data_IF_816661384637
#
_entry.id   IF_816661384637
#
_cell.length_a   1.000
_cell.length_b   1.000
_cell.length_c   1.000
_cell.angle_alpha   90.00
_cell.angle_beta   90.00
_cell.angle_gamma   90.00
#
_symmetry.space_group_name_H-M   'P 1'
#
loop_
_entity.id
_entity.type
_entity.pdbx_description
1 polymer ?
#
# COMPACT_ATOMS: atom_id res chain seq x y z
N UNK A 1 13.21 -3.49 -5.84
CA UNK A 1 11.91 -4.37 -5.46
C UNK A 1 10.92 -3.89 -6.22
N UNK A 2 10.55 -2.20 -5.93
CA UNK A 2 9.37 -1.48 -6.09
C UNK A 2 9.84 -1.20 -7.46
N UNK A 3 10.88 -0.66 -8.04
CA UNK A 3 11.24 -0.51 -9.33
C UNK A 3 10.68 -1.50 -10.14
N UNK A 4 10.94 -2.86 -10.05
CA UNK A 4 10.72 -4.06 -10.65
C UNK A 4 8.81 -4.17 -11.02
N UNK A 5 8.41 -4.20 -9.76
CA UNK A 5 7.18 -4.02 -9.45
C UNK A 5 5.85 -2.66 -10.72
N UNK A 6 6.63 -1.87 -10.78
CA UNK A 6 6.19 -0.64 -11.44
C UNK A 6 6.42 -0.64 -13.29
N UNK A 7 7.35 -1.12 -13.00
CA UNK A 7 7.68 -1.21 -14.32
C UNK A 7 7.09 -2.76 -15.15
N UNK A 8 6.46 -3.75 -14.46
CA UNK A 8 5.79 -4.65 -14.55
C UNK A 8 4.54 -4.58 -14.44
N UNK A 9 4.06 -3.34 -14.03
CA UNK A 9 2.66 -2.72 -14.18
C UNK A 9 2.24 -1.78 -14.98
N UNK A 10 3.38 -1.20 -15.82
CA UNK A 10 3.53 -0.75 -17.04
C UNK A 10 3.72 -1.32 -18.07
N UNK A 11 4.24 -2.54 -18.06
CA UNK A 11 4.08 -3.40 -19.19
C UNK A 11 2.59 -4.00 -19.36
N UNK A 12 1.98 -4.51 -18.02
CA UNK A 12 1.10 -5.25 -17.98
C UNK A 12 -0.33 -4.06 -18.37
N UNK A 13 0.14 -2.91 -18.10
CA UNK A 13 -0.99 -1.62 -18.50
C UNK A 13 -1.51 -1.55 -20.44
N UNK A 14 0.00 -1.77 -20.88
CA UNK A 14 0.10 -1.04 -22.63
C UNK A 14 -1.13 -2.22 -22.94
N UNK A 15 -1.37 -3.06 -23.05
CA UNK A 15 -2.17 -3.84 -23.43
C UNK A 15 -3.66 -4.69 -23.43
N UNK A 16 -3.96 -3.23 -21.85
CA UNK A 16 -4.79 -3.16 -21.55
C UNK A 16 -6.08 -2.05 -21.46
N UNK A 17 -7.14 -2.86 -20.76
CA UNK A 17 -8.52 -1.57 -20.79
C UNK A 17 -8.09 -0.76 -20.18
N UNK A 18 -7.16 -0.50 -19.06
CA UNK A 18 -6.42 0.28 -18.21
C UNK A 18 -5.14 0.83 -18.42
N UNK A 19 -5.18 1.44 -19.82
CA UNK A 19 -3.92 1.75 -20.21
C UNK A 19 -3.83 3.37 -20.10
N UNK A 20 -4.85 3.71 -19.81
CA UNK A 20 -5.28 5.27 -18.93
C UNK A 20 -4.61 5.66 -17.90
N UNK A 21 -4.13 4.38 -16.87
CA UNK A 21 -3.59 4.51 -16.38
C UNK A 21 -2.00 5.00 -16.17
N UNK A 22 -1.67 6.14 -15.36
CA UNK A 22 -0.22 6.27 -15.16
C UNK A 22 0.95 5.95 -14.23
N UNK A 23 1.73 4.85 -14.21
CA UNK A 23 2.04 4.12 -13.02
C UNK A 23 3.38 5.40 -13.38
N UNK A 24 3.76 6.11 -11.93
CA UNK A 24 4.44 7.09 -11.96
C UNK A 24 6.12 6.82 -10.84
N UNK A 25 7.18 6.85 -11.37
CA UNK A 25 7.82 6.97 -10.09
C UNK A 25 8.12 7.18 -8.91
N UNK A 26 8.23 6.85 -8.06
CA UNK A 26 8.13 7.27 -6.32
C UNK A 26 8.84 9.00 -6.55
N UNK A 27 7.25 9.74 -6.14
CA UNK A 27 7.19 11.12 -6.40
C UNK A 27 7.55 11.54 -4.48
N UNK A 28 8.27 12.95 -3.99
CA UNK A 28 7.77 13.64 -2.97
C UNK A 28 6.33 13.77 -2.52
N UNK A 29 6.09 14.11 -1.91
CA UNK A 29 4.42 13.52 -1.51
C UNK A 29 3.87 14.79 -0.15
N UNK A 30 2.95 15.51 -0.38
CA UNK A 30 2.66 16.61 0.86
C UNK A 30 1.52 16.27 1.50
N UNK A 31 1.33 16.10 2.73
CA UNK A 31 0.21 15.46 3.31
C UNK A 31 -0.70 16.58 3.32
N UNK A 32 -0.73 17.68 2.80
CA UNK A 32 -1.58 18.60 3.09
C UNK A 32 -1.20 19.90 1.76
N UNK A 33 -1.86 20.50 1.20
CA UNK A 33 -2.05 21.85 0.34
C UNK A 33 -1.24 22.74 0.90
N UNK A 34 -1.20 23.37 2.42
CA UNK A 34 -0.27 24.66 3.06
C UNK A 34 1.15 23.99 3.47
N UNK A 35 1.21 22.68 3.17
CA UNK A 35 2.95 22.43 3.62
C UNK A 35 3.65 22.73 2.33
N UNK A 36 4.61 23.52 3.08
CA UNK A 36 5.50 24.19 2.04
C UNK A 36 6.60 23.48 0.97
N UNK A 37 7.00 22.61 1.64
CA UNK A 37 8.13 21.49 1.67
C UNK A 37 7.55 20.40 1.85
N UNK A 38 7.64 19.15 1.01
CA UNK A 38 7.35 17.75 1.27
C UNK A 38 7.80 17.39 2.34
N UNK A 39 6.61 16.57 3.00
CA UNK A 39 7.04 15.70 4.44
C UNK A 39 6.83 14.27 4.21
N UNK A 40 7.03 13.75 3.31
CA UNK A 40 6.44 12.51 2.28
C UNK A 40 6.97 12.15 1.10
N UNK A 41 7.41 10.78 0.82
CA UNK A 41 7.76 10.61 -0.81
C UNK A 41 7.03 9.17 -0.67
N UNK A 42 5.90 8.71 -1.85
CA UNK A 42 5.11 8.15 -2.14
C UNK A 42 6.03 7.14 -2.85
N UNK A 43 6.14 5.62 -3.04
CA UNK A 43 6.60 4.58 -3.83
C UNK A 43 6.29 4.46 -4.86
N UNK A 44 4.77 4.44 -5.66
CA UNK A 44 4.65 3.98 -6.67
C UNK A 44 3.02 4.79 -6.44
N UNK A 45 3.10 6.45 -7.17
CA UNK A 45 1.85 6.56 -7.76
C UNK A 45 0.83 6.44 -8.29
N UNK A 46 -0.35 6.50 -8.91
CA UNK A 46 -1.14 6.24 -9.99
C UNK A 46 -1.90 7.23 -10.26
N UNK A 47 -1.67 8.03 -11.89
CA UNK A 47 -2.65 8.50 -11.86
C UNK A 47 -3.53 8.51 -13.13
N UNK A 48 -4.45 9.14 -13.16
CA UNK A 48 -5.64 8.43 -14.40
C UNK A 48 -5.28 9.89 -15.75
N UNK A 49 -5.26 9.54 -16.74
CA UNK A 49 -5.30 10.96 -17.59
C UNK A 49 -6.17 11.55 -17.50
N UNK A 50 -7.70 10.82 -17.60
CA UNK A 50 -9.09 11.64 -18.16
C UNK A 50 -9.22 12.17 -16.91
N UNK A 51 -8.75 11.67 -15.66
CA UNK A 51 -8.87 13.12 -14.40
C UNK A 51 -8.33 14.10 -14.33
N UNK A 52 -6.88 14.17 -14.75
CA UNK A 52 -6.04 14.74 -14.90
C UNK A 52 -6.16 16.02 -16.02
N UNK A 53 -6.69 15.28 -17.12
CA UNK A 53 -7.20 16.68 -17.68
C UNK A 53 -8.70 17.52 -17.87
N UNK A 54 -9.46 16.44 -17.28
CA UNK A 54 -10.55 17.10 -16.45
C UNK A 54 -10.42 17.89 -15.16
N UNK A 55 -9.61 17.60 -14.38
CA UNK A 55 -9.97 18.31 -13.30
C UNK A 55 -8.48 19.51 -12.72
N UNK A 56 -7.37 18.98 -13.60
CA UNK A 56 -6.44 19.32 -13.63
C UNK A 56 -5.66 19.60 -12.19
N UNK A 57 -6.52 18.37 -11.54
CA UNK A 57 -5.56 17.59 -10.53
C UNK A 57 -4.07 16.91 -10.35
N UNK A 58 -3.11 17.62 -9.95
CA UNK A 58 -1.80 16.93 -9.89
C UNK A 58 -1.63 16.00 -8.83
N UNK A 59 -2.61 15.53 -7.68
CA UNK A 59 -2.13 14.54 -6.54
C UNK A 59 -2.38 13.22 -7.36
N UNK A 60 -1.85 12.13 -7.54
CA UNK A 60 -1.67 11.04 -7.15
C UNK A 60 -3.14 10.27 -6.97
N UNK A 61 -4.29 9.91 -8.00
CA UNK A 61 -5.44 9.57 -7.82
C UNK A 61 -5.48 8.14 -6.98
N UNK A 62 -4.40 7.26 -6.69
CA UNK A 62 -3.91 6.41 -5.51
C UNK A 62 -2.81 6.26 -5.14
N UNK A 63 -1.87 5.69 -4.52
CA UNK A 63 -0.78 5.57 -4.13
C UNK A 63 -0.85 3.89 -3.59
N UNK A 64 0.78 3.08 -4.22
CA UNK A 64 0.85 1.83 -3.36
C UNK A 64 2.00 2.40 -2.71
N UNK A 65 2.38 2.42 -1.78
CA UNK A 65 3.00 1.96 -0.63
C UNK A 65 3.58 0.83 -0.83
N UNK A 66 5.02 0.25 -0.73
CA UNK A 66 5.90 -0.85 -1.04
C UNK A 66 6.92 -1.22 0.44
N UNK A 67 6.51 -2.33 0.70
CA UNK A 67 7.31 -2.41 2.23
C UNK A 67 8.39 -3.69 2.09
N UNK A 68 9.39 -4.40 2.64
CA UNK A 68 9.80 -5.48 2.77
C UNK A 68 9.15 -6.58 4.39
N UNK A 69 8.96 -7.53 3.92
CA UNK A 69 8.21 -8.45 5.12
C UNK A 69 8.67 -9.53 5.26
N UNK A 70 8.94 -10.16 6.62
CA UNK A 70 8.70 -11.70 6.97
C UNK A 70 8.31 -11.56 8.19
N UNK A 71 6.91 -12.42 8.37
CA UNK A 71 5.97 -12.76 9.34
C UNK A 71 7.03 -13.19 10.44
N UNK A 72 7.84 -13.77 10.83
CA UNK A 72 8.82 -13.92 12.07
C UNK A 72 9.06 -12.62 12.48
N UNK A 73 9.60 -12.03 11.34
CA UNK A 73 10.59 -10.37 12.23
C UNK A 73 9.76 -9.49 12.40
N UNK A 74 9.97 -9.30 13.76
CA UNK A 74 9.04 -8.09 14.40
C UNK A 74 9.68 -6.77 13.86
N UNK A 75 10.52 -6.90 13.47
CA UNK A 75 11.30 -5.37 12.96
C UNK A 75 10.39 -4.74 11.75
N UNK A 76 10.27 -5.90 10.99
CA UNK A 76 9.88 -5.98 9.47
C UNK A 76 8.26 -5.53 9.68
N UNK A 77 7.33 -6.51 10.53
CA UNK A 77 6.26 -5.74 11.14
C UNK A 77 6.24 -4.98 11.42
N UNK A 78 6.46 -4.12 12.46
CA UNK A 78 6.93 -2.79 13.10
C UNK A 78 6.68 -1.97 12.23
N UNK A 79 8.24 -2.01 11.22
CA UNK A 79 7.99 -0.97 10.02
C UNK A 79 6.61 -1.24 8.75
N UNK A 80 6.37 -2.14 8.89
CA UNK A 80 5.17 -2.12 7.82
C UNK A 80 4.11 -1.72 8.11
N UNK A 81 3.97 -1.36 9.65
CA UNK A 81 2.35 -0.44 10.39
C UNK A 81 3.38 0.78 10.48
N UNK A 82 4.34 1.27 11.39
CA UNK A 82 4.59 2.31 11.50
C UNK A 82 4.65 3.31 10.34
N UNK A 83 5.84 3.01 9.57
CA UNK A 83 6.30 3.29 7.75
C UNK A 83 5.58 3.35 7.15
N UNK A 84 4.42 2.47 7.12
CA UNK A 84 3.47 2.19 6.12
C UNK A 84 2.73 2.48 6.53
N UNK A 85 1.80 1.50 6.87
CA UNK A 85 0.34 2.03 7.12
C UNK A 85 -0.06 3.04 7.61
N UNK A 86 0.87 3.78 8.88
CA UNK A 86 0.28 4.77 9.53
C UNK A 86 0.70 5.67 8.68
N UNK A 87 1.29 6.21 7.74
CA UNK A 87 1.41 7.20 6.57
C UNK A 87 -0.03 7.62 5.87
N UNK A 88 -0.88 6.36 6.23
CA UNK A 88 -2.19 6.44 5.40
C UNK A 88 -2.82 6.65 6.46
N UNK A 89 -3.03 6.53 7.52
CA UNK A 89 -4.05 6.69 8.79
C UNK A 89 -3.61 8.16 9.17
N UNK A 90 -2.41 8.85 8.98
CA UNK A 90 -1.97 9.96 9.65
C UNK A 90 -2.26 11.31 8.46
N UNK A 91 -3.04 10.59 7.03
CA UNK A 91 -2.95 11.48 5.56
C UNK A 91 -1.39 11.72 5.45
N UNK A 92 -0.51 11.28 5.96
CA UNK A 92 0.58 11.93 4.96
C UNK A 92 1.06 11.40 3.81
N UNK A 93 -0.35 10.20 3.73
CA UNK A 93 -0.20 9.99 1.79
C UNK A 93 -2.18 9.85 2.14
N UNK A 94 -2.59 10.49 0.69
CA UNK A 94 -4.17 9.92 0.47
C UNK A 94 -5.03 10.47 1.46
N UNK A 95 -4.85 12.04 1.63
CA UNK A 95 -5.94 12.71 2.42
C UNK A 95 -7.03 12.29 2.14
N UNK A 96 -7.44 12.86 0.84
CA UNK A 96 -8.50 12.67 0.03
C UNK A 96 -9.39 11.36 -0.14
N UNK A 97 -8.45 9.90 -0.20
CA UNK A 97 -8.56 8.75 -0.59
C UNK A 97 -8.83 8.18 0.35
N UNK A 98 -10.14 7.55 -0.48
CA UNK A 98 -11.18 6.22 0.99
C UNK A 98 -9.99 4.80 0.82
N UNK A 99 -9.44 4.68 -0.16
CA UNK A 99 -8.70 3.33 -0.51
C UNK A 99 -6.54 3.52 -0.99
N UNK A 100 -6.66 3.24 0.33
CA UNK A 100 -4.95 2.99 -0.35
C UNK A 100 -4.50 1.93 -0.38
N UNK A 101 -3.17 1.80 -0.99
CA UNK A 101 -2.49 0.00 -1.27
C UNK A 101 -1.02 -0.35 -1.32
N UNK A 102 -1.06 -1.38 -0.15
CA UNK A 102 0.13 -1.84 0.84
C UNK A 102 0.68 -2.96 -0.25
N UNK A 103 1.93 -2.66 -0.71
CA UNK A 103 2.33 -4.41 -0.98
C UNK A 103 3.75 -4.51 0.09
N UNK A 104 3.71 -5.74 0.85
CA UNK A 104 4.89 -6.23 1.22
C UNK A 104 5.42 -7.13 0.23
N UNK A 105 6.66 -6.84 -0.12
CA UNK A 105 7.42 -8.26 -0.55
C UNK A 105 7.75 -8.90 0.76
N UNK A 106 7.78 -10.23 0.18
CA UNK A 106 7.56 -11.48 1.52
C UNK A 106 9.22 -11.73 1.13
N UNK A 107 9.95 -11.89 1.90
CA UNK A 107 11.58 -12.13 1.83
C UNK A 107 11.71 -13.20 2.94
N UNK A 108 10.87 -14.02 3.75
CA UNK A 108 11.11 -15.70 4.25
C UNK A 108 9.50 -15.71 4.51
N UNK A 109 9.30 -17.17 4.67
CA UNK A 109 7.71 -17.79 4.90
C UNK A 109 7.00 -17.36 3.87
N UNK A 110 5.55 -17.63 4.15
CA UNK A 110 4.25 -17.52 3.42
C UNK A 110 3.79 -16.56 3.73
N UNK A 111 3.18 -15.73 2.59
CA UNK A 111 2.19 -14.87 2.26
C UNK A 111 1.16 -14.57 3.67
N UNK A 112 0.41 -15.43 3.89
CA UNK A 112 -0.25 -15.86 5.56
C UNK A 112 0.36 -15.08 6.55
N UNK A 113 1.56 -16.16 6.66
CA UNK A 113 2.34 -15.63 7.85
C UNK A 113 3.07 -14.05 7.97
N UNK A 114 2.67 -13.59 6.78
CA UNK A 114 3.24 -11.98 6.80
C UNK A 114 2.13 -11.27 7.86
N UNK A 115 0.96 -11.52 6.89
CA UNK A 115 0.11 -11.17 7.58
C UNK A 115 -0.61 -11.28 8.81
N UNK A 116 -0.14 -12.88 9.45
CA UNK A 116 -0.19 -12.85 11.16
C UNK A 116 0.51 -12.24 11.73
N UNK A 117 1.97 -12.26 11.75
CA UNK A 117 3.03 -11.20 11.85
C UNK A 117 2.54 -9.77 11.96
N UNK A 118 1.71 -9.04 11.27
CA UNK A 118 1.87 -7.66 11.28
C UNK A 118 0.68 -7.85 12.34
N UNK A 119 -0.25 -8.64 12.13
CA UNK A 119 -1.82 -9.03 13.31
C UNK A 119 -1.25 -9.04 14.65
N UNK A 120 -0.41 -10.03 14.79
CA UNK A 120 0.83 -9.83 16.34
C UNK A 120 1.35 -8.91 16.53
N UNK A 121 1.99 -8.07 15.85
CA UNK A 121 2.21 -7.16 16.00
C UNK A 121 1.35 -5.68 16.44
N UNK A 122 0.32 -5.83 15.82
CA UNK A 122 -1.02 -5.16 16.19
C UNK A 122 -1.89 -5.29 17.47
N UNK A 123 -2.10 -6.49 17.67
CA UNK A 123 -1.77 -6.98 19.28
C UNK A 123 -1.33 -6.30 20.06
N UNK A 124 -0.15 -6.77 19.68
CA UNK A 124 1.13 -6.46 20.83
C UNK A 124 1.39 -4.78 21.60
N UNK A 125 1.16 -4.10 20.77
CA UNK A 125 0.80 -2.63 21.01
C UNK A 125 -0.53 -1.91 21.02
N UNK A 126 -1.57 -2.94 21.23
CA UNK A 126 -2.85 -2.62 21.29
C UNK A 126 -3.64 -2.03 20.28
N UNK A 127 -3.26 -2.13 18.94
CA UNK A 127 -4.20 -2.14 17.86
C UNK A 127 -5.08 -2.73 16.99
N UNK A 128 -5.41 -3.71 17.76
CA UNK A 128 -6.30 -4.89 17.08
C UNK A 128 -7.25 -4.71 16.56
N UNK A 129 -8.32 -3.28 16.29
CA UNK A 129 -8.95 -3.17 15.63
C UNK A 129 -8.29 -2.30 14.52
N UNK A 130 -6.98 -2.36 14.09
CA UNK A 130 -6.53 -2.38 12.96
C UNK A 130 -6.10 -3.46 11.86
N UNK A 131 -6.24 -4.72 12.42
CA UNK A 131 -5.81 -6.11 11.96
C UNK A 131 -6.36 -6.01 10.73
N UNK A 132 -5.36 -7.28 10.34
CA UNK A 132 -5.09 -7.25 8.48
C UNK A 132 -6.69 -8.39 8.51
N UNK A 133 -7.56 -8.31 7.61
CA UNK A 133 -8.40 -9.37 7.66
C UNK A 133 -8.88 -9.83 6.10
N UNK A 134 -8.57 -11.20 5.75
CA UNK A 134 -8.64 -11.48 4.18
C UNK A 134 -9.67 -10.43 3.09
N UNK A 135 -9.21 -10.81 2.14
CA UNK A 135 -10.07 -9.48 1.04
C UNK A 135 -10.55 -10.32 0.12
N UNK A 136 -12.15 -10.08 -0.24
CA UNK A 136 -12.52 -10.64 -1.11
C UNK A 136 -12.15 -10.11 -2.81
N UNK A 137 -11.26 -9.40 -2.80
CA UNK A 137 -10.80 -9.11 -4.11
C UNK A 137 -10.30 -9.79 -4.80
N UNK A 138 -9.28 -10.95 -4.31
CA UNK A 138 -8.00 -11.93 -4.40
C UNK A 138 -8.05 -12.47 -3.63
N UNK A 139 -8.04 -13.97 -4.37
CA UNK A 139 -7.09 -14.77 -3.11
C UNK A 139 -5.93 -14.52 -2.52
N UNK A 140 -5.33 -14.87 -1.40
CA UNK A 140 -3.76 -14.59 -1.05
C UNK A 140 -4.21 -12.52 -0.72
N UNK A 141 -5.20 -12.10 -0.42
CA UNK A 141 -5.30 -10.52 -0.51
C UNK A 141 -5.89 -10.38 0.86
N UNK A 142 -5.74 -9.22 1.78
CA UNK A 142 -5.90 -8.51 2.84
C UNK A 142 -6.41 -7.27 2.66
N UNK A 143 -7.50 -7.20 3.80
CA UNK A 143 -7.92 -5.26 3.99
C UNK A 143 -7.65 -5.20 5.68
N UNK A 144 -7.91 -3.71 6.08
CA UNK A 144 -7.70 -3.29 7.06
C UNK A 144 -8.83 -1.88 7.01
N UNK A 145 -9.39 -1.44 8.10
CA UNK A 145 -10.25 -0.68 8.37
C UNK A 145 -9.71 0.64 9.12
N UNK A 146 -9.38 1.86 8.77
CA UNK A 146 -8.96 2.62 9.93
C UNK A 146 -10.11 4.02 9.96
N UNK A 147 -10.08 4.24 11.30
CA UNK A 147 -10.88 5.85 11.75
C UNK A 147 -9.59 6.55 11.12
N UNK A 148 -10.00 8.00 10.79
CA UNK A 148 -9.17 9.15 10.63
C UNK A 148 -9.63 9.85 11.43
N UNK A 149 -9.11 10.96 11.74
CA UNK A 149 -9.30 12.14 12.44
C UNK A 149 -10.40 13.13 11.55
N UNK A 150 -11.63 13.56 12.48
CA UNK A 150 -12.40 14.03 11.43
C UNK A 150 -11.84 15.97 11.06
N UNK A 151 -12.45 16.10 9.66
CA UNK A 151 -13.59 15.88 9.10
C UNK A 151 -13.10 14.72 8.08
N UNK A 152 -11.62 13.78 8.27
CA UNK A 152 -11.56 12.67 7.01
C UNK A 152 -12.86 11.95 7.25
N UNK A 153 -12.67 11.40 6.13
CA UNK A 153 -13.38 10.02 6.10
C UNK A 153 -12.40 9.16 6.54
N UNK A 154 -12.73 7.81 7.39
CA UNK A 154 -11.83 6.60 7.57
C UNK A 154 -11.48 5.77 6.04
N UNK A 155 -10.12 5.30 5.89
CA UNK A 155 -9.53 4.43 5.15
C UNK A 155 -9.59 3.31 4.68
N UNK A 156 -9.50 2.18 4.00
CA UNK A 156 -9.43 1.13 3.92
C UNK A 156 -7.95 0.77 3.06
N UNK A 157 -7.19 0.21 3.79
CA UNK A 157 -6.03 -0.15 2.99
C UNK A 157 -6.37 -1.53 2.32
N UNK A 158 -5.68 -1.99 1.32
CA UNK A 158 -5.59 -2.89 0.82
C UNK A 158 -3.94 -3.71 0.60
N UNK A 159 -3.82 -4.73 0.95
CA UNK A 159 -2.79 -5.40 1.16
C UNK A 159 -2.55 -6.53 0.69
N UNK A 160 -1.28 -6.63 -0.13
CA UNK A 160 -0.88 -7.55 -1.17
C UNK A 160 0.80 -8.33 -0.73
N UNK A 161 0.42 -9.38 -0.86
CA UNK A 161 1.96 -10.05 0.43
C UNK A 161 2.52 -10.99 -1.22
N UNK A 162 3.46 -9.77 -1.93
CA UNK A 162 4.00 -10.90 -2.94
C UNK A 162 5.18 -11.26 -2.99
N UNK A 163 5.20 -12.85 -2.69
CA UNK A 163 6.56 -13.74 -3.00
C UNK A 163 7.09 -13.29 -3.92
N UNK A 164 8.53 -13.96 -4.43
CA UNK A 164 9.49 -14.46 -5.20
C UNK A 164 9.25 -15.42 -5.94
N UNK A 165 9.01 -15.39 -7.43
CA UNK A 165 9.11 -16.58 -7.72
C UNK A 165 10.15 -17.27 -8.16
N UNK A 166 10.48 -18.37 -7.57
CA UNK A 166 11.97 -19.14 -6.76
C UNK A 166 11.71 -20.22 -5.60
N UNK A 167 11.04 -19.39 -4.89
CA UNK A 167 10.58 -20.52 -3.36
C UNK A 167 9.04 -20.66 -3.47
N UNK A 168 9.72 -22.57 -4.53
CA UNK A 168 8.67 -23.24 -4.51
C UNK A 168 7.78 -23.53 -3.07
N UNK A 169 6.77 -22.86 -3.14
CA UNK A 169 5.90 -23.21 -2.19
C UNK A 169 5.92 -24.93 -2.64
N UNK A 170 6.11 -26.20 -1.19
CA UNK A 170 6.44 -27.34 -1.36
C UNK A 170 5.01 -27.46 -1.51
N UNK A 171 4.26 -27.79 -2.13
CA UNK A 171 2.94 -28.94 -2.61
C UNK A 171 2.94 -30.15 -1.74
N UNK A 172 2.96 -29.99 -0.63
CA UNK A 172 2.23 -31.33 0.23
C UNK A 172 3.26 -32.24 -0.22
#
# INVERSE_FOLDING_TARGET
MTERLRDGMRIALKNSPWKQIMVLPGTESRSKSNVMLPDGRTDIPLAFVEIFLRTQEHDPHAIIECKRIAGSDTHLCREYVVEGMDRFIQEKYGENHAIGFMVGYVLAGAPSESADGVNAYLRRVSRSVDRLAPSDISDGTWQSLHARSKPSMPIRLQHAFLGFAGTSASRT
#
